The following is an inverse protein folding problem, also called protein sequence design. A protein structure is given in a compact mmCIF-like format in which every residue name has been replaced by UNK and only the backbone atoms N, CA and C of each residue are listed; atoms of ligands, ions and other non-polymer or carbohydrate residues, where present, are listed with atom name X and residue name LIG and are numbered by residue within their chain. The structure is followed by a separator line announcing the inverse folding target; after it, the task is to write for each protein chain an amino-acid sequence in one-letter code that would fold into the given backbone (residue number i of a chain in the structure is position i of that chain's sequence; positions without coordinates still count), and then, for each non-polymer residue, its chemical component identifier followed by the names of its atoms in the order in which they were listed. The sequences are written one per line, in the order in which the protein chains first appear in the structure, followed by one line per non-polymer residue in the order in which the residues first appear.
data_IF_554479399099
#
_entry.id   IF_554479399099
#
_cell.length_a   1.000
_cell.length_b   1.000
_cell.length_c   1.000
_cell.angle_alpha   90.00
_cell.angle_beta   90.00
_cell.angle_gamma   90.00
#
_symmetry.space_group_name_H-M   'P 1'
#
loop_
_entity.id
_entity.type
_entity.pdbx_description
1 polymer ?
#
# COMPACT_ATOMS: atom_id res chain seq x y z
N UNK A 1 -3.82 -9.38 1.72
CA UNK A 1 -3.55 -8.34 2.00
C UNK A 1 -3.41 -8.62 3.67
N UNK A 2 -2.39 -7.27 4.55
CA UNK A 2 -2.20 -7.51 5.42
C UNK A 2 -2.20 -5.97 6.51
N UNK A 3 -2.83 -6.02 7.89
CA UNK A 3 -2.87 -5.53 8.39
C UNK A 3 -1.96 -5.27 9.78
N UNK A 4 -1.45 -3.74 9.39
CA UNK A 4 -0.28 -3.24 10.74
C UNK A 4 -1.40 -3.34 12.29
N UNK A 5 -0.99 -4.41 13.30
CA UNK A 5 -1.93 -3.75 14.69
C UNK A 5 -1.26 -2.50 15.12
N UNK A 6 -2.35 -1.22 15.29
CA UNK A 6 -1.97 -0.13 15.60
C UNK A 6 -2.18 0.01 17.05
N UNK A 7 -3.40 -1.00 17.61
CA UNK A 7 -3.48 -1.32 18.55
C UNK A 7 -4.18 -2.55 18.96
N UNK A 8 -3.15 -3.32 19.89
CA UNK A 8 -3.45 -4.08 20.78
C UNK A 8 -4.69 -4.81 21.22
N UNK A 9 -5.59 -5.59 21.36
CA UNK A 9 -7.04 -5.97 21.80
C UNK A 9 -7.50 -7.46 22.01
N UNK A 10 -7.97 -7.20 22.72
CA UNK A 10 -9.41 -8.86 22.41
C UNK A 10 -9.70 -8.59 21.56
N UNK A 11 -10.13 -10.13 20.70
CA UNK A 11 -11.14 -10.13 19.01
C UNK A 11 -11.78 -11.28 19.35
N UNK A 12 -12.81 -11.37 19.28
CA UNK A 12 -14.00 -12.54 19.48
C UNK A 12 -14.53 -13.01 17.52
N UNK A 13 -14.38 -13.89 17.78
CA UNK A 13 -15.55 -14.77 16.76
C UNK A 13 -17.20 -13.55 16.70
N UNK A 14 -16.75 -13.09 15.15
CA UNK A 14 -18.71 -12.07 15.64
C UNK A 14 -17.88 -10.73 15.29
N UNK A 15 -16.88 -10.66 16.08
CA UNK A 15 -16.71 -9.08 15.91
C UNK A 15 -16.45 -8.66 14.31
N UNK A 16 -17.37 -7.18 13.83
CA UNK A 16 -17.17 -7.24 12.36
C UNK A 16 -16.20 -5.83 12.33
N UNK A 17 -15.10 -6.08 11.29
CA UNK A 17 -14.66 -5.09 10.62
C UNK A 17 -15.93 -3.63 10.50
N UNK A 18 -15.01 -3.17 11.15
CA UNK A 18 -15.82 -1.86 10.52
C UNK A 18 -14.45 -0.30 10.08
N UNK A 19 -14.91 0.13 8.72
CA UNK A 19 -14.22 1.16 8.31
C UNK A 19 -14.40 2.45 9.23
N UNK A 20 -13.38 2.82 9.68
CA UNK A 20 -13.36 3.80 11.34
C UNK A 20 -12.54 5.59 10.16
N UNK A 21 -12.19 4.90 9.23
CA UNK A 21 -11.82 5.89 9.03
C UNK A 21 -10.98 5.94 7.09
N UNK A 22 -10.76 6.84 6.30
CA UNK A 22 -10.26 6.42 4.94
C UNK A 22 -9.19 8.04 4.59
N UNK A 23 -7.68 7.21 4.22
CA UNK A 23 -7.10 8.27 4.07
C UNK A 23 -6.94 9.12 2.85
N UNK A 24 -7.15 10.16 2.37
CA UNK A 24 -7.26 10.94 0.88
C UNK A 24 -6.92 10.17 -0.12
N UNK A 25 -5.64 9.53 0.11
CA UNK A 25 -4.83 8.94 -0.87
C UNK A 25 -5.54 7.38 -1.38
N UNK A 26 -6.53 7.85 -2.09
CA UNK A 26 -7.19 6.46 -2.41
C UNK A 26 -6.00 5.72 -3.55
N UNK A 27 -5.46 4.57 -2.99
CA UNK A 27 -4.94 3.31 -3.94
C UNK A 27 -5.34 2.49 -3.10
N UNK A 28 -5.99 1.46 -4.11
CA UNK A 28 -6.05 0.17 -3.45
C UNK A 28 -5.74 -1.03 -3.22
N UNK A 29 -6.07 -2.33 -2.47
CA UNK A 29 -5.17 -3.36 -3.41
C UNK A 29 -4.87 -4.16 -4.14
N UNK A 30 -5.37 -3.61 -4.96
CA UNK A 30 -5.52 -4.18 -7.06
C UNK A 30 -4.69 -3.23 -7.29
N UNK A 31 -4.44 -1.92 -7.11
CA UNK A 31 -3.54 -0.99 -7.86
C UNK A 31 -2.14 -1.28 -7.14
N UNK A 32 -1.74 -1.60 -6.12
CA UNK A 32 -0.74 -2.13 -5.21
C UNK A 32 -0.45 -3.30 -5.91
N UNK A 33 -0.89 -4.71 -6.27
CA UNK A 33 -0.97 -5.24 -6.81
C UNK A 33 -0.80 -5.52 -8.62
N UNK A 34 -1.39 -4.68 -8.82
CA UNK A 34 -0.96 -4.59 -10.46
C UNK A 34 0.35 -3.73 -10.96
N UNK A 35 0.54 -2.75 -9.86
CA UNK A 35 1.81 -2.06 -10.09
C UNK A 35 3.12 -3.26 -9.56
N UNK A 36 2.75 -4.21 -9.13
CA UNK A 36 4.23 -4.99 -8.56
C UNK A 36 4.16 -6.21 -9.52
N UNK A 37 2.99 -6.58 -10.13
CA UNK A 37 2.86 -7.88 -10.96
C UNK A 37 3.30 -7.41 -12.68
N UNK A 38 2.40 -6.31 -12.94
CA UNK A 38 2.48 -5.96 -14.63
C UNK A 38 2.92 -4.49 -14.65
N UNK A 39 2.57 -3.61 -13.98
CA UNK A 39 2.55 -2.19 -14.80
C UNK A 39 4.01 -1.63 -13.66
N UNK A 40 5.26 -1.61 -14.01
CA UNK A 40 6.33 -1.31 -13.58
C UNK A 40 6.85 -0.58 -13.69
N UNK A 41 6.45 0.32 -15.04
CA UNK A 41 6.29 0.99 -16.16
C UNK A 41 5.48 2.60 -15.79
N UNK A 42 4.50 2.70 -14.82
CA UNK A 42 3.78 3.48 -14.44
C UNK A 42 4.20 4.44 -13.39
N UNK A 43 5.12 5.36 -13.84
CA UNK A 43 5.80 6.23 -12.63
C UNK A 43 5.25 7.01 -12.05
N UNK A 44 3.28 7.44 -12.47
CA UNK A 44 2.86 8.41 -11.31
C UNK A 44 2.13 7.47 -10.53
N UNK A 45 1.64 6.29 -10.77
CA UNK A 45 1.48 5.59 -9.77
C UNK A 45 2.53 5.06 -8.55
N UNK A 46 3.49 4.71 -9.56
CA UNK A 46 4.79 4.48 -8.48
C UNK A 46 5.03 5.74 -7.34
N UNK A 47 4.97 6.99 -7.80
CA UNK A 47 4.98 8.09 -7.23
C UNK A 47 4.01 8.28 -5.89
N UNK A 48 2.77 7.73 -6.35
CA UNK A 48 1.76 7.66 -5.54
C UNK A 48 1.64 6.88 -4.42
N UNK A 49 2.28 5.68 -4.60
CA UNK A 49 2.32 4.33 -3.89
C UNK A 49 3.09 4.64 -2.77
N UNK A 50 4.53 5.04 -3.28
CA UNK A 50 5.48 5.55 -2.06
C UNK A 50 4.97 6.77 -0.95
N UNK A 51 3.93 7.52 -1.71
CA UNK A 51 3.66 8.75 -0.61
C UNK A 51 2.15 7.92 0.25
N UNK A 52 2.00 7.01 0.21
CA UNK A 52 0.98 6.31 1.37
C UNK A 52 1.31 5.95 2.21
N UNK A 53 0.88 6.62 3.65
CA UNK A 53 1.78 6.24 4.86
C UNK A 53 1.69 4.83 5.54
N UNK A 54 0.31 4.11 4.92
CA UNK A 54 0.55 3.18 5.83
C UNK A 54 1.28 2.31 5.23
N UNK A 55 1.67 2.56 3.96
CA UNK A 55 2.45 1.39 3.31
C UNK A 55 3.78 0.89 3.80
N UNK A 56 3.96 -0.66 4.00
CA UNK A 56 5.20 -1.21 4.68
C UNK A 56 6.68 -0.26 3.79
N UNK A 57 7.60 0.05 4.78
CA UNK A 57 8.74 0.46 4.16
C UNK A 57 9.45 -0.69 2.98
N UNK A 58 9.12 -1.58 3.16
CA UNK A 58 9.87 -2.64 2.31
C UNK A 58 9.20 -2.19 1.08
N UNK A 59 7.85 -2.51 0.96
CA UNK A 59 7.32 -1.72 -0.23
C UNK A 59 7.89 -0.51 -1.35
N UNK A 60 7.85 0.44 0.03
CA UNK A 60 8.56 1.57 -0.81
C UNK A 60 9.42 1.53 -1.14
N UNK A 61 10.52 0.52 -0.44
CA UNK A 61 11.77 0.83 -1.00
C UNK A 61 11.38 -0.01 -2.31
N UNK A 62 10.53 -1.25 -2.34
CA UNK A 62 10.21 -2.01 -3.77
C UNK A 62 10.25 -0.97 -4.87
N UNK A 63 9.14 0.06 -4.88
CA UNK A 63 8.17 0.66 -5.87
C UNK A 63 10.06 1.91 -5.96
N UNK A 64 10.72 2.22 -4.87
CA UNK A 64 11.52 3.30 -5.16
C UNK A 64 12.09 2.67 -6.03
N UNK A 65 12.86 1.35 -5.63
CA UNK A 65 13.53 0.80 -6.81
C UNK A 65 13.32 0.85 -7.97
N UNK A 66 12.11 0.44 -8.73
CA UNK A 66 11.32 0.53 -9.20
C UNK A 66 11.69 1.80 -10.46
N UNK A 67 11.24 2.86 -9.10
CA UNK A 67 11.28 4.22 -9.98
C UNK A 67 12.65 4.55 -10.98
N UNK A 68 13.47 4.41 -9.64
CA UNK A 68 14.67 4.78 -10.03
C UNK A 68 15.43 3.88 -11.58
N UNK A 69 14.77 2.76 -11.51
CA UNK A 69 15.27 1.99 -12.72
C UNK A 69 14.70 2.48 -14.42
N UNK A 70 13.14 3.41 -14.14
CA UNK A 70 12.95 3.58 -14.97
C UNK A 70 13.47 5.17 -15.61
N UNK A 71 13.87 6.15 -14.76
CA UNK A 71 14.71 7.41 -14.47
C UNK A 71 16.14 7.21 -15.12
N UNK A 72 16.51 6.02 -14.59
CA UNK A 72 18.02 5.82 -15.20
C UNK A 72 18.37 5.39 -16.33
#
# INVERSE_FOLDING_TARGET
FYFAVVREGMVVTSDAIKLIGHEQQDISVADITRLYAFQKDDLKSLRRAIEVEALPKSWKGYFQHQLDKQIG
#
